data_IF_012496252211
#
_entry.id   IF_012496252211
#
_cell.length_a   1.000
_cell.length_b   1.000
_cell.length_c   1.000
_cell.angle_alpha   90.00
_cell.angle_beta   90.00
_cell.angle_gamma   90.00
#
_symmetry.space_group_name_H-M   'P 1'
#
loop_
_entity.id
_entity.type
_entity.pdbx_description
1 polymer ?
#
# COMPACT_ATOMS: atom_id res chain seq x y z
N UNK A 1 -3.92 -12.45 -19.74
CA UNK A 1 -4.30 -11.47 -19.32
C UNK A 1 -5.51 -11.15 -18.63
N UNK A 2 -6.34 -11.89 -18.19
CA UNK A 2 -7.64 -11.95 -17.09
C UNK A 2 -7.08 -12.00 -15.86
N UNK A 3 -6.20 -12.50 -15.69
CA UNK A 3 -5.34 -13.42 -14.13
C UNK A 3 -4.79 -11.32 -13.59
N UNK A 4 -4.60 -10.56 -14.48
CA UNK A 4 -4.10 -8.94 -13.30
C UNK A 4 -4.78 -8.05 -13.77
N UNK A 5 -5.72 -8.28 -14.11
CA UNK A 5 -7.49 -7.81 -14.22
C UNK A 5 -8.11 -8.04 -13.47
N UNK A 6 -8.06 -9.22 -12.65
CA UNK A 6 -9.16 -10.00 -11.76
C UNK A 6 -9.59 -8.81 -10.67
N UNK A 7 -8.51 -7.80 -10.40
CA UNK A 7 -8.76 -6.89 -9.19
C UNK A 7 -9.71 -5.48 -10.28
N UNK A 8 -9.26 -5.06 -11.51
CA UNK A 8 -10.41 -4.05 -12.12
C UNK A 8 -11.21 -4.89 -12.23
N UNK A 9 -11.73 -5.91 -12.47
CA UNK A 9 -13.02 -6.45 -13.14
C UNK A 9 -14.05 -7.44 -12.24
N UNK A 10 -14.53 -6.70 -11.21
CA UNK A 10 -15.13 -7.01 -10.38
C UNK A 10 -14.70 -7.40 -8.84
N UNK A 11 -13.57 -6.32 -8.54
CA UNK A 11 -12.75 -6.31 -7.48
C UNK A 11 -13.02 -4.60 -6.98
N UNK A 12 -11.39 -4.45 -6.24
CA UNK A 12 -11.33 -3.50 -5.79
C UNK A 12 -10.01 -2.77 -6.35
N UNK A 13 -10.93 -1.77 -7.55
CA UNK A 13 -10.51 -0.82 -8.05
C UNK A 13 -11.70 0.35 -9.00
N UNK A 14 -10.76 1.38 -9.11
CA UNK A 14 -11.87 1.87 -9.93
C UNK A 14 -11.44 2.14 -11.41
N UNK A 15 -12.17 1.16 -12.50
CA UNK A 15 -11.87 0.65 -13.50
C UNK A 15 -12.73 1.63 -14.52
N UNK A 16 -12.13 2.09 -15.78
CA UNK A 16 -12.55 3.03 -16.68
C UNK A 16 -12.19 2.12 -17.99
N UNK A 17 -13.29 1.80 -19.21
CA UNK A 17 -12.91 1.18 -20.46
C UNK A 17 -12.68 2.22 -21.03
N UNK A 18 -11.30 2.80 -21.94
CA UNK A 18 -12.06 3.36 -22.92
C UNK A 18 -11.68 2.71 -24.30
N UNK A 19 -13.12 2.61 -25.39
CA UNK A 19 -13.05 1.96 -26.34
C UNK A 19 -12.61 2.73 -27.98
N UNK A 20 -11.77 2.06 -28.60
CA UNK A 20 -11.54 2.86 -29.59
C UNK A 20 -12.16 2.36 -31.09
N UNK A 21 -12.50 3.18 -32.00
CA UNK A 21 -13.77 2.42 -33.09
C UNK A 21 -12.81 3.22 -34.38
N UNK A 22 -12.97 2.50 -35.63
CA UNK A 22 -12.75 2.76 -36.44
C UNK A 22 -14.03 3.49 -37.38
N UNK A 23 -13.99 4.74 -38.01
CA UNK A 23 -15.12 5.46 -38.68
C UNK A 23 -15.60 4.57 -39.99
N UNK A 24 -14.55 4.00 -40.55
CA UNK A 24 -14.88 3.31 -41.92
C UNK A 24 -16.00 2.14 -41.92
N UNK A 25 -16.14 2.40 -43.15
CA UNK A 25 -18.01 1.22 -43.20
C UNK A 25 -16.99 -0.27 -43.20
N UNK A 26 -16.31 -0.49 -43.92
CA UNK A 26 -15.56 -1.92 -43.71
C UNK A 26 -15.37 -2.70 -42.10
N UNK A 27 -15.68 -1.48 -41.25
CA UNK A 27 -15.31 -2.03 -39.71
C UNK A 27 -16.57 -1.53 -39.34
N UNK A 28 -17.77 -1.53 -39.33
CA UNK A 28 -18.92 -1.54 -38.85
C UNK A 28 -19.22 -2.54 -37.97
N UNK A 29 -19.36 -3.92 -38.90
CA UNK A 29 -19.66 -4.99 -37.86
C UNK A 29 -18.56 -5.06 -36.44
N UNK A 30 -17.48 -4.82 -36.68
CA UNK A 30 -16.09 -4.73 -35.08
C UNK A 30 -16.41 -4.01 -34.64
N UNK A 31 -17.07 -2.68 -35.02
CA UNK A 31 -17.15 -1.79 -34.03
C UNK A 31 -18.67 -2.18 -33.08
N UNK A 32 -19.63 -2.64 -33.85
CA UNK A 32 -20.80 -3.03 -33.35
C UNK A 32 -20.48 -3.91 -31.89
N UNK A 33 -19.58 -4.92 -32.04
CA UNK A 33 -19.07 -6.20 -31.53
C UNK A 33 -18.18 -5.23 -30.14
N UNK A 34 -17.17 -4.27 -30.34
CA UNK A 34 -16.91 -3.73 -29.66
C UNK A 34 -17.50 -2.73 -28.74
N UNK A 35 -19.06 -2.23 -28.91
CA UNK A 35 -19.69 -1.72 -27.97
C UNK A 35 -20.80 -2.43 -27.56
N UNK A 36 -20.72 -3.24 -28.08
CA UNK A 36 -21.35 -4.87 -27.03
C UNK A 36 -20.90 -5.32 -25.90
N UNK A 37 -19.43 -5.29 -26.36
CA UNK A 37 -18.50 -5.67 -25.09
C UNK A 37 -18.44 -4.44 -24.21
N UNK A 38 -18.25 -3.06 -24.69
CA UNK A 38 -18.69 -2.05 -23.78
C UNK A 38 -19.84 -2.11 -22.64
N UNK A 39 -21.29 -2.16 -23.43
CA UNK A 39 -22.06 -2.45 -22.90
C UNK A 39 -22.17 -3.27 -21.55
N UNK A 40 -21.54 -4.83 -22.09
CA UNK A 40 -21.31 -5.47 -21.21
C UNK A 40 -20.26 -5.16 -19.90
N UNK A 41 -19.42 -4.80 -20.05
CA UNK A 41 -18.46 -4.11 -19.41
C UNK A 41 -19.03 -2.97 -18.27
N UNK A 42 -19.68 -2.17 -18.37
CA UNK A 42 -20.37 -1.14 -18.15
C UNK A 42 -21.14 -1.65 -17.00
N UNK A 43 -22.08 -2.98 -16.92
CA UNK A 43 -22.50 -3.45 -16.28
C UNK A 43 -21.61 -4.05 -14.91
N UNK A 44 -20.29 -4.11 -15.14
CA UNK A 44 -19.60 -5.05 -13.75
C UNK A 44 -19.71 -3.54 -12.98
N UNK A 45 -19.97 -4.02 -12.03
CA UNK A 45 -19.88 -3.70 -10.29
C UNK A 45 -18.58 -4.01 -9.41
N UNK A 46 -18.07 -3.15 -9.56
CA UNK A 46 -17.00 -2.92 -8.48
C UNK A 46 -16.78 -2.80 -7.15
N UNK A 47 -16.43 -3.58 -6.16
CA UNK A 47 -16.55 -2.86 -4.73
C UNK A 47 -15.48 -2.27 -4.55
N UNK A 48 -15.27 -1.11 -4.38
CA UNK A 48 -14.07 -0.59 -3.76
C UNK A 48 -14.09 0.04 -2.36
N UNK A 49 -12.80 -0.41 -1.66
CA UNK A 49 -12.48 -0.38 -0.56
C UNK A 49 -11.76 0.23 -0.47
N UNK A 50 -10.82 1.20 0.45
CA UNK A 50 -10.13 1.96 0.92
C UNK A 50 -8.89 1.15 1.42
N UNK A 51 -8.03 0.96 0.58
CA UNK A 51 -6.64 -0.04 1.21
C UNK A 51 -5.79 0.89 2.37
N UNK A 52 -6.54 0.42 3.25
CA UNK A 52 -5.84 0.66 4.67
C UNK A 52 -4.69 0.04 5.15
N UNK A 53 -3.92 0.29 5.59
CA UNK A 53 -3.06 -0.61 6.82
C UNK A 53 -3.33 -0.31 8.03
N UNK A 54 -4.43 -1.24 8.95
CA UNK A 54 -4.91 -0.90 9.99
C UNK A 54 -3.44 -0.66 10.80
N UNK A 55 -3.23 0.50 11.97
CA UNK A 55 -2.12 1.26 12.58
C UNK A 55 -1.67 0.08 13.39
N UNK A 56 -2.50 -1.40 13.50
CA UNK A 56 -1.75 -2.56 14.32
C UNK A 56 -0.42 -3.22 13.51
N UNK A 57 -1.18 -3.36 12.24
CA UNK A 57 -0.45 -4.32 10.85
C UNK A 57 0.48 -2.72 10.54
N UNK A 58 0.39 -2.05 10.43
CA UNK A 58 1.52 -0.98 10.23
C UNK A 58 2.70 -1.28 11.22
N UNK A 59 2.55 -1.08 12.32
CA UNK A 59 3.21 -1.16 13.51
C UNK A 59 4.08 -2.51 13.95
N UNK A 60 3.26 -3.86 13.67
CA UNK A 60 3.98 -4.99 12.66
C UNK A 60 4.55 -4.61 11.93
N UNK A 61 4.36 -4.57 10.53
CA UNK A 61 5.72 -4.16 9.53
C UNK A 61 6.84 -3.31 10.07
N UNK A 62 6.42 -2.27 10.86
CA UNK A 62 7.81 -1.64 11.09
C UNK A 62 8.68 -2.70 11.95
N UNK A 63 7.97 -3.05 12.71
CA UNK A 63 8.72 -3.87 13.83
C UNK A 63 9.24 -5.20 13.25
N UNK A 64 8.91 -6.19 11.90
CA UNK A 64 9.68 -7.11 11.10
C UNK A 64 10.34 -6.67 10.08
N UNK A 65 10.07 -4.98 9.72
CA UNK A 65 11.79 -4.41 9.33
C UNK A 65 12.62 -4.21 9.90
N UNK A 66 12.40 -3.77 11.14
CA UNK A 66 13.79 -3.32 12.59
C UNK A 66 14.09 -4.88 12.65
N UNK A 67 13.74 -5.94 12.95
CA UNK A 67 14.14 -7.38 13.07
C UNK A 67 15.02 -7.97 11.89
N UNK A 68 14.73 -7.29 10.68
CA UNK A 68 15.73 -8.02 9.65
C UNK A 68 16.29 -7.12 9.30
N UNK A 69 16.58 -5.70 9.90
CA UNK A 69 17.89 -4.97 9.69
C UNK A 69 18.97 -5.52 10.61
N UNK A 70 19.01 -5.84 12.21
CA UNK A 70 19.02 -6.25 13.28
C UNK A 70 20.00 -7.30 12.60
N UNK A 71 18.87 -8.57 12.19
CA UNK A 71 19.52 -9.56 11.55
C UNK A 71 20.76 -9.63 9.97
N UNK A 72 20.77 -8.29 9.68
CA UNK A 72 21.12 -8.43 8.75
C UNK A 72 22.82 -7.85 9.54
N UNK A 73 22.22 -6.91 10.61
CA UNK A 73 23.67 -6.07 11.12
C UNK A 73 24.67 -7.58 11.94
N UNK A 74 23.91 -8.13 12.53
CA UNK A 74 24.40 -9.06 12.99
C UNK A 74 24.99 -10.44 12.35
N UNK A 75 24.24 -10.77 11.34
CA UNK A 75 25.24 -11.64 9.91
C UNK A 75 26.65 -10.61 9.52
N UNK A 76 26.43 -9.54 9.34
CA UNK A 76 27.54 -8.89 9.19
C UNK A 76 28.84 -8.47 10.33
N UNK A 77 28.82 -8.98 11.07
CA UNK A 77 29.27 -8.78 12.43
C UNK A 77 29.54 -9.98 12.63
N UNK A 78 29.18 -11.48 12.71
CA UNK A 78 29.49 -12.67 12.77
C UNK A 78 30.59 -13.00 11.45
N UNK A 79 30.34 -12.48 9.93
CA UNK A 79 31.36 -12.90 9.41
C UNK A 79 33.11 -11.90 9.77
N UNK A 80 32.58 -10.49 9.69
CA UNK A 80 33.85 -9.71 10.58
C UNK A 80 34.32 -10.55 11.21
N UNK A 81 33.83 -11.31 12.33
CA UNK A 81 34.40 -11.97 13.81
C UNK A 81 34.99 -13.37 12.73
N UNK A 82 34.25 -13.86 11.94
CA UNK A 82 35.22 -15.27 11.84
C UNK A 82 36.10 -15.06 10.80
N UNK A 83 36.35 -13.66 9.79
CA UNK A 83 37.69 -13.24 9.27
C UNK A 83 38.61 -12.73 10.29
N UNK A 84 38.19 -12.70 11.57
CA UNK A 84 39.01 -12.05 12.24
C UNK A 84 39.77 -13.78 13.63
N UNK A 85 40.46 -14.23 12.88
CA UNK A 85 41.07 -15.55 13.62
C UNK A 85 41.59 -15.05 15.33
N UNK A 86 41.12 -15.92 15.95
CA UNK A 86 40.96 -16.24 17.64
C UNK A 86 42.33 -15.54 18.36
N UNK A 87 43.17 -14.18 17.99
CA UNK A 87 44.07 -13.73 18.23
C UNK A 87 44.73 -12.29 18.72
N UNK A 88 43.40 -11.69 18.91
CA UNK A 88 43.76 -9.99 18.96
C UNK A 88 42.85 -9.42 19.97
N UNK A 89 43.09 -9.39 21.40
CA UNK A 89 41.98 -9.23 22.39
C UNK A 89 42.11 -7.50 22.04
N UNK A 90 41.68 -7.06 20.46
CA UNK A 90 41.72 -5.22 20.97
C UNK A 90 40.18 -4.43 20.89
N UNK A 91 39.63 -4.34 22.20
CA UNK A 91 38.45 -4.14 22.43
C UNK A 91 38.07 -3.08 21.29
N UNK A 92 36.92 -3.84 20.41
CA UNK A 92 36.28 -3.20 19.83
C UNK A 92 35.13 -2.28 20.94
N UNK A 93 35.29 -1.42 20.52
CA UNK A 93 34.37 -0.38 20.81
C UNK A 93 33.10 -0.66 20.74
N UNK A 94 32.23 -1.21 21.14
CA UNK A 94 30.85 -1.41 21.06
C UNK A 94 30.27 0.24 21.05
N UNK A 95 30.85 0.91 20.15
CA UNK A 95 29.85 2.04 19.77
C UNK A 95 28.58 1.28 19.47
N UNK A 96 27.25 2.11 20.54
CA UNK A 96 26.24 1.35 19.82
C UNK A 96 26.01 2.14 18.84
N UNK A 97 25.67 0.87 17.75
CA UNK A 97 25.20 1.52 16.26
C UNK A 97 24.49 2.51 16.54
N UNK A 98 24.50 3.45 15.96
CA UNK A 98 23.59 5.07 16.28
C UNK A 98 22.83 4.20 14.60
N UNK A 99 21.72 3.63 15.82
CA UNK A 99 19.82 3.84 14.83
C UNK A 99 19.80 5.01 14.59
N UNK A 100 20.22 5.58 13.52
CA UNK A 100 19.63 6.27 12.89
C UNK A 100 18.00 6.04 12.00
N UNK A 101 17.52 6.35 13.35
CA UNK A 101 15.85 6.51 12.92
C UNK A 101 15.34 7.26 11.93
N UNK A 102 15.38 7.28 10.80
CA UNK A 102 15.07 7.23 9.93
C UNK A 102 14.02 8.53 10.27
N UNK A 103 14.32 10.14 10.16
CA UNK A 103 13.98 11.06 10.63
C UNK A 103 12.50 11.11 11.05
N UNK A 104 12.06 11.24 12.15
CA UNK A 104 10.46 11.73 12.95
C UNK A 104 10.38 13.34 12.32
N UNK A 105 9.91 13.70 10.70
CA UNK A 105 9.98 14.91 10.60
C UNK A 105 8.87 14.58 9.42
N UNK A 106 8.28 13.70 8.91
CA UNK A 106 6.71 13.15 8.62
C UNK A 106 5.81 12.65 9.88
N UNK A 107 6.24 13.48 10.31
CA UNK A 107 4.90 13.65 11.28
C UNK A 107 3.41 13.42 10.99
N UNK A 108 2.74 12.47 10.99
CA UNK A 108 1.64 11.69 10.32
C UNK A 108 0.81 13.05 9.28
N UNK A 109 0.75 13.39 8.21
CA UNK A 109 0.38 13.95 7.24
C UNK A 109 -0.94 13.09 7.18
N UNK A 110 -2.06 12.82 8.66
CA UNK A 110 -3.31 12.48 8.35
C UNK A 110 -4.37 13.43 7.36
N UNK A 111 -4.65 12.67 6.68
CA UNK A 111 -5.11 13.85 5.39
C UNK A 111 -5.90 14.47 6.01
N UNK A 112 -6.14 16.06 5.96
CA UNK A 112 -6.85 16.84 6.91
C UNK A 112 -8.15 16.62 6.37
N UNK A 113 -8.47 15.98 5.50
CA UNK A 113 -10.11 15.32 5.00
C UNK A 113 -10.38 14.13 6.11
N UNK A 114 -9.63 13.14 6.27
CA UNK A 114 -9.78 11.89 7.18
C UNK A 114 -10.05 12.32 8.87
N UNK A 115 -9.45 13.14 9.26
CA UNK A 115 -9.91 14.09 10.53
C UNK A 115 -11.10 14.94 10.63
N UNK A 116 -11.57 15.44 9.44
CA UNK A 116 -12.80 16.04 9.35
C UNK A 116 -14.08 15.26 9.50
N UNK A 117 -13.92 14.41 8.65
CA UNK A 117 -14.89 13.51 8.41
C UNK A 117 -15.25 12.57 9.89
N UNK A 118 -13.71 12.26 10.47
CA UNK A 118 -14.15 11.56 11.36
C UNK A 118 -14.58 12.12 12.90
N UNK A 119 -14.85 13.64 13.00
CA UNK A 119 -15.22 14.62 13.76
C UNK A 119 -16.70 14.84 13.53
N UNK A 120 -17.20 14.71 12.45
CA UNK A 120 -18.74 14.99 11.91
C UNK A 120 -19.34 13.76 12.37
N UNK A 121 -18.92 12.82 12.27
CA UNK A 121 -19.65 11.10 12.74
C UNK A 121 -19.84 11.15 14.49
N UNK A 122 -19.21 12.27 15.33
CA UNK A 122 -19.66 12.06 16.81
C UNK A 122 -20.01 12.67 17.55
N UNK A 123 -21.35 13.61 16.55
CA UNK A 123 -22.61 14.69 16.93
C UNK A 123 -23.81 13.53 17.35
N UNK A 124 -24.02 12.95 18.75
CA UNK A 124 -24.89 12.14 18.97
C UNK A 124 -26.08 12.65 18.54
N UNK A 125 -27.08 11.99 18.01
CA UNK A 125 -28.73 12.02 17.63
C UNK A 125 -29.07 11.99 19.18
N UNK A 126 -29.26 13.39 19.96
CA UNK A 126 -30.76 13.44 20.87
C UNK A 126 -30.44 14.28 21.93
N UNK A 127 -31.08 15.47 22.17
CA UNK A 127 -31.15 16.27 23.35
C UNK A 127 -32.27 17.34 22.54
N UNK A 128 -33.57 17.05 22.41
CA UNK A 128 -34.87 17.91 23.35
C UNK A 128 -34.31 18.56 24.26
N UNK A 129 -34.12 19.87 24.80
CA UNK A 129 -34.62 20.53 25.61
C UNK A 129 -34.94 21.88 25.34
N UNK A 130 -36.69 22.23 25.44
CA UNK A 130 -37.26 23.63 25.33
C UNK A 130 -37.42 24.50 24.52
#
# INVERSE_FOLDING_TARGET
MTRLLANSLGGNSHTVLLVTLNPTENHVDQAIQALRFAARAKMIKNRIEENFISPEQSVIHRQNELIKQLQAQLRDLESKLKDTGPGRGDLLVITKPRVVLPDTEKRGEVDPVLYAMRRQSLVPPGGLAR
#
